data_IF_475234802282
#
_entry.id   IF_475234802282
#
_cell.length_a   1.000
_cell.length_b   1.000
_cell.length_c   1.000
_cell.angle_alpha   90.00
_cell.angle_beta   90.00
_cell.angle_gamma   90.00
#
_symmetry.space_group_name_H-M   'P 1'
#
loop_
_entity.id
_entity.type
_entity.pdbx_description
1 polymer ?
#
# COMPACT_ATOMS: atom_id res chain seq x y z
N UNK A 1 34.12 28.32 -16.35
CA UNK A 1 34.43 27.11 -15.24
C UNK A 1 34.01 26.73 -13.69
N UNK A 2 34.49 27.88 -12.90
CA UNK A 2 34.32 27.28 -11.25
C UNK A 2 32.39 27.56 -11.05
N UNK A 3 31.70 28.35 -11.70
CA UNK A 3 30.23 28.17 -11.86
C UNK A 3 29.90 26.79 -12.20
N UNK A 4 30.40 25.95 -13.37
CA UNK A 4 30.11 24.79 -13.97
C UNK A 4 30.28 23.71 -12.88
N UNK A 5 31.41 23.73 -11.92
CA UNK A 5 32.05 22.79 -11.17
C UNK A 5 31.31 23.21 -9.56
N UNK A 6 31.20 23.77 -9.39
CA UNK A 6 29.79 24.12 -8.21
C UNK A 6 28.12 23.72 -7.99
N UNK A 7 27.31 23.87 -10.10
CA UNK A 7 26.51 23.25 -10.35
C UNK A 7 26.80 21.92 -9.99
N UNK A 8 27.75 21.27 -10.39
CA UNK A 8 27.99 19.51 -10.73
C UNK A 8 28.15 19.50 -9.36
N UNK A 9 28.90 19.77 -8.28
CA UNK A 9 29.27 19.43 -6.85
C UNK A 9 27.72 19.81 -6.19
N UNK A 10 27.10 20.48 -6.36
CA UNK A 10 25.31 20.70 -5.61
C UNK A 10 24.49 19.74 -6.31
N UNK A 11 24.51 19.13 -7.69
CA UNK A 11 23.92 18.04 -8.26
C UNK A 11 24.58 17.15 -7.46
N UNK A 12 25.61 16.39 -7.56
CA UNK A 12 26.34 15.32 -6.66
C UNK A 12 25.86 15.52 -4.64
N UNK A 13 25.85 16.60 -4.17
CA UNK A 13 25.92 16.41 -3.13
C UNK A 13 24.12 16.38 -2.82
N UNK A 14 22.89 17.03 -3.44
CA UNK A 14 22.14 16.32 -4.01
C UNK A 14 21.39 15.21 -3.93
N UNK A 15 22.16 14.34 -4.86
CA UNK A 15 22.37 13.04 -5.28
C UNK A 15 22.48 12.21 -4.31
N UNK A 16 23.89 12.65 -3.50
CA UNK A 16 24.28 11.84 -2.38
C UNK A 16 23.42 11.80 -0.85
N UNK A 17 22.56 12.88 -0.88
CA UNK A 17 21.87 13.25 0.32
C UNK A 17 20.68 13.04 0.12
N UNK A 18 19.81 12.58 -1.07
CA UNK A 18 18.49 12.36 -1.30
C UNK A 18 17.42 11.46 -0.38
N UNK A 19 18.43 10.32 0.12
CA UNK A 19 17.71 9.52 1.49
C UNK A 19 17.89 10.43 2.05
N UNK A 20 18.79 11.53 2.46
CA UNK A 20 18.53 12.13 3.91
C UNK A 20 17.53 12.81 3.48
N UNK A 21 17.46 13.66 2.81
CA UNK A 21 16.46 14.92 2.15
C UNK A 21 14.96 14.33 2.19
N UNK A 22 15.01 12.83 1.65
CA UNK A 22 13.47 12.74 2.03
C UNK A 22 12.58 11.83 3.10
N UNK A 23 13.56 11.45 4.14
CA UNK A 23 13.75 10.73 5.18
C UNK A 23 13.32 12.22 5.47
N UNK A 24 13.80 12.90 5.79
CA UNK A 24 13.76 14.44 7.00
C UNK A 24 12.51 14.81 6.53
N UNK A 25 12.20 15.45 4.98
CA UNK A 25 10.75 15.52 4.51
C UNK A 25 9.75 14.93 5.03
N UNK A 26 9.54 13.42 5.01
CA UNK A 26 8.54 12.67 5.68
C UNK A 26 8.39 13.05 6.85
N UNK A 27 9.29 12.96 7.63
CA UNK A 27 9.45 12.66 9.32
C UNK A 27 9.22 14.53 9.96
N UNK A 28 8.98 15.22 8.93
CA UNK A 28 9.09 16.88 9.37
C UNK A 28 7.74 17.46 8.69
N UNK A 29 7.60 17.56 7.81
CA UNK A 29 6.33 17.72 7.29
C UNK A 29 5.07 17.10 7.10
N UNK A 30 4.92 15.84 7.94
CA UNK A 30 4.01 14.64 7.87
C UNK A 30 3.93 14.30 9.51
N UNK A 31 2.70 13.35 9.59
CA UNK A 31 2.73 13.02 10.66
C UNK A 31 3.20 11.17 10.95
N UNK A 32 3.76 10.97 9.52
CA UNK A 32 4.50 9.70 9.32
C UNK A 32 5.82 9.49 9.86
N UNK A 33 6.70 8.43 10.11
CA UNK A 33 7.83 8.33 10.34
C UNK A 33 8.31 7.52 9.30
N UNK A 34 9.75 7.81 8.80
CA UNK A 34 10.26 6.97 7.64
C UNK A 34 11.64 6.52 8.48
N UNK A 35 12.11 5.53 8.50
CA UNK A 35 13.85 5.04 9.02
C UNK A 35 13.82 3.61 8.63
N UNK A 36 15.13 3.40 7.95
CA UNK A 36 15.92 2.71 7.13
C UNK A 36 17.38 2.51 7.59
N UNK A 37 17.69 0.84 7.40
CA UNK A 37 19.16 0.51 7.62
C UNK A 37 20.00 0.99 6.26
N UNK A 38 19.56 0.75 5.02
CA UNK A 38 20.90 1.12 4.36
C UNK A 38 19.66 1.76 3.08
N UNK A 39 20.67 2.41 2.08
CA UNK A 39 19.62 3.12 1.15
C UNK A 39 20.95 3.20 0.19
N UNK A 40 20.38 2.59 -1.00
CA UNK A 40 21.32 2.68 -2.50
C UNK A 40 20.93 3.10 -3.37
N UNK A 41 21.52 2.99 -4.43
CA UNK A 41 20.77 3.30 -5.81
C UNK A 41 20.81 2.28 -6.95
N UNK A 42 19.96 2.04 -7.66
CA UNK A 42 19.87 1.14 -8.64
C UNK A 42 20.02 1.63 -9.88
N UNK A 43 20.94 2.13 -10.45
CA UNK A 43 21.28 2.96 -11.89
C UNK A 43 20.79 4.69 -11.47
N UNK A 44 20.07 5.30 -12.20
CA UNK A 44 20.42 6.73 -12.29
C UNK A 44 18.98 6.76 -12.32
N UNK A 45 17.90 5.95 -12.37
CA UNK A 45 16.15 6.19 -11.83
C UNK A 45 15.63 5.26 -10.85
N UNK A 46 16.64 4.50 -10.22
CA UNK A 46 16.06 3.33 -9.34
C UNK A 46 16.81 3.69 -8.17
N UNK A 47 15.80 3.90 -6.94
CA UNK A 47 16.68 3.51 -5.51
C UNK A 47 15.89 1.82 -4.91
N UNK A 48 16.73 1.46 -3.98
CA UNK A 48 17.13 0.36 -3.28
C UNK A 48 16.67 0.36 -1.92
N UNK A 49 16.21 0.16 -1.11
CA UNK A 49 15.98 0.58 0.57
C UNK A 49 15.75 -0.72 1.61
N UNK A 50 16.53 -0.89 2.46
CA UNK A 50 16.68 -1.80 3.07
C UNK A 50 16.30 -1.78 4.57
N UNK A 51 15.54 -2.59 5.61
CA UNK A 51 15.45 -2.37 6.47
C UNK A 51 14.20 -1.42 7.01
N UNK A 52 13.35 -1.11 5.76
CA UNK A 52 12.24 -0.18 5.72
C UNK A 52 11.16 -0.16 6.61
N UNK A 53 11.35 0.94 7.46
CA UNK A 53 10.18 1.22 8.27
C UNK A 53 9.38 2.25 8.02
N UNK A 54 7.89 2.25 8.33
CA UNK A 54 7.06 3.56 7.66
C UNK A 54 5.82 3.44 8.40
N UNK A 55 5.91 4.40 9.07
CA UNK A 55 4.04 4.33 10.17
C UNK A 55 3.79 5.77 10.21
N UNK A 56 2.75 5.80 11.41
CA UNK A 56 2.60 7.20 12.10
C UNK A 56 3.37 7.15 13.07
N UNK A 57 3.61 8.70 13.09
CA UNK A 57 4.84 8.96 14.60
C UNK A 57 4.03 8.46 15.80
N UNK A 58 2.79 7.97 16.17
CA UNK A 58 1.77 7.71 17.53
C UNK A 58 2.09 6.46 17.58
N UNK A 59 2.76 5.80 16.42
CA UNK A 59 3.09 4.12 16.75
C UNK A 59 1.76 3.32 16.26
N UNK A 60 0.65 3.59 16.24
CA UNK A 60 -0.66 3.00 15.55
C UNK A 60 -0.47 2.24 14.51
N UNK A 61 0.14 2.52 13.58
CA UNK A 61 0.70 1.73 12.95
C UNK A 61 1.97 1.36 11.80
N UNK A 62 2.81 0.17 12.13
CA UNK A 62 3.91 0.48 11.42
C UNK A 62 4.26 -0.67 10.30
N UNK A 63 4.45 -0.44 9.05
CA UNK A 63 4.72 -0.91 7.96
C UNK A 63 6.46 -1.32 8.36
N UNK A 64 6.90 -2.65 8.35
CA UNK A 64 8.24 -3.16 8.24
C UNK A 64 8.35 -3.54 6.58
N UNK A 65 9.72 -3.23 6.13
CA UNK A 65 10.32 -4.20 4.96
C UNK A 65 11.25 -4.52 4.92
N UNK A 66 11.64 -6.02 4.52
CA UNK A 66 13.31 -6.11 4.65
C UNK A 66 13.94 -5.37 3.34
N UNK A 67 12.95 -5.41 2.48
CA UNK A 67 13.75 -4.53 1.18
C UNK A 67 12.52 -3.67 0.24
N UNK A 68 13.03 -2.60 -0.21
CA UNK A 68 12.06 -1.80 -0.93
C UNK A 68 12.80 -1.29 -2.49
N UNK A 69 12.45 -1.62 -3.65
CA UNK A 69 12.80 -0.64 -4.87
C UNK A 69 11.87 -0.41 -5.27
N UNK A 70 12.37 1.10 -5.78
CA UNK A 70 12.29 2.32 -6.21
C UNK A 70 12.48 1.99 -7.71
N UNK A 71 11.72 2.25 -9.18
CA UNK A 71 12.07 2.63 -10.54
C UNK A 71 11.23 3.12 -11.12
N UNK A 72 12.02 4.81 -11.00
CA UNK A 72 11.19 5.90 -11.95
C UNK A 72 10.88 5.51 -13.42
N UNK A 73 10.13 5.16 -13.96
CA UNK A 73 9.78 5.91 -15.47
C UNK A 73 10.59 6.72 -16.08
N UNK A 74 11.43 7.06 -16.29
CA UNK A 74 11.66 8.81 -16.34
C UNK A 74 11.34 8.83 -17.84
N UNK A 75 11.43 8.17 -18.78
CA UNK A 75 10.97 8.43 -20.29
C UNK A 75 9.26 8.49 -20.50
N UNK A 76 8.66 7.28 -19.61
CA UNK A 76 7.09 7.62 -19.39
C UNK A 76 6.78 8.99 -18.46
N UNK A 77 7.42 9.09 -17.76
CA UNK A 77 7.09 10.25 -16.96
C UNK A 77 7.25 11.57 -17.47
N UNK A 78 8.15 12.11 -17.95
CA UNK A 78 8.20 13.26 -18.48
C UNK A 78 7.30 13.42 -19.77
N UNK A 79 6.70 12.15 -20.89
CA UNK A 79 5.86 12.53 -21.75
C UNK A 79 4.68 12.52 -21.36
N UNK A 80 4.50 11.59 -20.28
CA UNK A 80 2.50 12.10 -19.43
C UNK A 80 2.41 13.04 -18.75
N UNK A 81 3.57 13.84 -18.11
CA UNK A 81 3.52 14.56 -17.03
C UNK A 81 2.84 14.42 -15.74
N UNK A 82 3.22 13.51 -15.37
CA UNK A 82 3.39 12.30 -14.23
C UNK A 82 4.54 11.89 -13.97
N UNK A 83 4.78 11.37 -12.59
CA UNK A 83 5.73 10.53 -11.95
C UNK A 83 4.79 9.27 -11.99
N UNK A 84 5.85 8.17 -12.44
CA UNK A 84 5.67 6.74 -12.92
C UNK A 84 6.56 5.90 -11.90
N UNK A 85 6.15 5.13 -11.09
CA UNK A 85 7.22 4.44 -10.56
C UNK A 85 7.14 3.19 -9.95
N UNK A 86 7.81 2.16 -10.46
CA UNK A 86 7.24 1.00 -9.89
C UNK A 86 8.04 0.48 -8.83
N UNK A 87 7.41 0.10 -8.19
CA UNK A 87 7.55 -0.40 -6.40
C UNK A 87 7.37 -2.16 -6.36
N UNK A 88 8.49 -2.51 -5.80
CA UNK A 88 8.56 -3.56 -5.34
C UNK A 88 9.04 -4.22 -4.13
N UNK A 89 8.68 -4.74 -3.05
CA UNK A 89 8.75 -4.60 -1.52
C UNK A 89 8.86 -6.18 -1.06
N UNK A 90 9.67 -6.30 -0.35
CA UNK A 90 10.28 -7.87 -0.18
C UNK A 90 9.71 -7.91 1.17
N UNK A 91 9.18 -9.22 2.34
CA UNK A 91 9.34 -9.52 3.43
C UNK A 91 8.80 -7.99 4.26
N UNK A 92 7.42 -7.76 3.72
CA UNK A 92 7.12 -6.98 4.55
C UNK A 92 5.99 -7.54 5.88
N UNK A 93 5.84 -6.88 6.92
CA UNK A 93 4.94 -7.31 8.14
C UNK A 93 4.31 -5.60 8.47
N UNK A 94 3.29 -5.76 9.59
CA UNK A 94 2.40 -4.68 10.33
C UNK A 94 3.02 -5.25 11.42
N UNK A 95 3.35 -4.08 11.94
CA UNK A 95 3.25 -4.00 13.69
C UNK A 95 2.02 -3.25 13.92
N UNK A 96 1.70 -3.34 14.52
CA UNK A 96 0.52 -2.21 15.69
C UNK A 96 0.78 -2.07 16.98
N UNK A 97 0.99 -0.76 17.39
CA UNK A 97 1.94 -0.12 18.46
C UNK A 97 0.80 -0.03 19.49
N UNK A 98 1.57 -0.73 20.84
CA UNK A 98 0.38 -0.78 21.84
C UNK A 98 0.14 -2.10 21.83
N UNK A 99 0.57 -3.32 22.39
CA UNK A 99 0.36 -4.60 22.46
C UNK A 99 -0.97 -4.98 23.39
N UNK A 100 -0.98 -3.80 24.52
CA UNK A 100 -2.67 -4.07 25.24
C UNK A 100 -3.66 -3.44 24.50
N UNK A 101 -3.39 -2.79 23.33
CA UNK A 101 -4.81 -2.87 22.86
C UNK A 101 -5.05 -2.77 21.13
N UNK A 102 -5.25 -3.83 20.65
CA UNK A 102 -5.31 -3.22 19.22
C UNK A 102 -6.71 -2.71 18.98
N UNK A 103 -6.14 -1.47 18.42
CA UNK A 103 -6.79 -0.42 17.88
C UNK A 103 -7.91 -0.71 16.74
N UNK A 104 -7.48 -2.26 16.00
CA UNK A 104 -8.58 -2.47 14.88
C UNK A 104 -8.49 -3.76 15.27
N UNK A 105 -10.41 -3.77 15.74
CA UNK A 105 -10.55 -5.09 15.89
C UNK A 105 -11.03 -6.18 15.01
N UNK A 106 -9.92 -7.37 14.89
CA UNK A 106 -9.38 -8.10 14.24
C UNK A 106 -10.65 -9.38 14.06
N UNK A 107 -11.86 -8.78 14.83
CA UNK A 107 -12.56 -10.13 15.37
C UNK A 107 -14.00 -10.25 13.61
N UNK A 108 -13.33 -10.89 13.02
CA UNK A 108 -14.04 -11.33 11.86
C UNK A 108 -13.98 -10.45 10.31
N UNK A 109 -13.55 -9.72 10.55
CA UNK A 109 -13.87 -8.77 9.44
C UNK A 109 -12.62 -8.79 8.20
N UNK A 110 -12.85 -9.65 7.22
CA UNK A 110 -12.31 -9.61 6.02
C UNK A 110 -11.02 -8.55 5.33
N UNK A 111 -12.06 -7.10 5.63
CA UNK A 111 -11.01 -6.59 5.28
C UNK A 111 -9.53 -5.44 6.24
N UNK A 112 -10.18 -5.86 7.01
CA UNK A 112 -8.48 -6.09 8.62
C UNK A 112 -7.72 -6.96 8.21
N UNK A 113 -8.48 -8.39 8.50
CA UNK A 113 -7.49 -9.67 8.08
C UNK A 113 -6.31 -9.20 7.52
N UNK A 114 -6.25 -9.10 6.35
CA UNK A 114 -4.57 -9.08 5.62
C UNK A 114 -3.44 -8.31 6.34
N UNK A 115 -4.03 -7.53 7.31
CA UNK A 115 -2.92 -6.49 8.07
C UNK A 115 -3.06 -6.99 9.61
N UNK A 116 -3.08 -8.05 9.77
CA UNK A 116 -2.51 -8.69 10.95
C UNK A 116 -1.25 -8.75 11.26
N UNK A 117 -0.81 -8.49 12.67
CA UNK A 117 0.91 -8.28 13.00
C UNK A 117 1.00 -9.69 12.51
N UNK A 118 0.73 -10.74 12.66
CA UNK A 118 1.48 -11.77 12.30
C UNK A 118 1.30 -12.44 10.73
N UNK A 119 0.77 -11.77 9.90
CA UNK A 119 1.07 -11.59 8.76
C UNK A 119 2.11 -10.97 7.80
N UNK A 120 3.13 -12.13 7.44
CA UNK A 120 3.78 -11.55 6.38
C UNK A 120 3.97 -12.34 4.57
N UNK A 121 4.18 -10.57 4.39
CA UNK A 121 4.04 -11.03 3.03
C UNK A 121 5.29 -10.91 2.34
N UNK A 122 5.53 -12.21 1.56
CA UNK A 122 7.11 -12.20 0.79
C UNK A 122 6.93 -11.23 -0.31
N UNK A 123 6.28 -10.84 -1.32
CA UNK A 123 6.35 -9.31 -2.44
C UNK A 123 4.88 -8.88 -2.27
N UNK A 124 5.40 -7.95 -2.56
CA UNK A 124 4.57 -6.44 -2.76
C UNK A 124 4.73 -5.90 -3.81
N UNK A 125 3.99 -5.56 -5.10
CA UNK A 125 4.31 -4.93 -6.59
C UNK A 125 3.08 -3.93 -6.79
N UNK A 126 3.59 -3.09 -7.29
CA UNK A 126 2.62 -1.68 -7.68
C UNK A 126 3.22 -0.83 -8.47
N UNK A 127 2.41 -0.24 -9.47
CA UNK A 127 3.16 1.00 -9.84
C UNK A 127 2.15 2.57 -9.50
N UNK A 128 3.14 3.13 -9.40
CA UNK A 128 2.44 4.62 -9.07
C UNK A 128 2.56 5.61 -9.56
N UNK A 129 1.07 6.28 -10.00
CA UNK A 129 0.86 7.06 -11.02
C UNK A 129 0.44 8.58 -10.02
N UNK A 130 1.80 9.85 -10.37
CA UNK A 130 0.91 10.99 -9.37
C UNK A 130 1.29 11.91 -10.04
N UNK A 131 0.26 12.74 -9.61
CA UNK A 131 0.07 14.06 -10.74
C UNK A 131 -0.55 14.79 -9.53
N UNK A 132 -0.64 16.00 -10.08
CA UNK A 132 -0.90 16.79 -8.61
C UNK A 132 -2.31 16.92 -8.14
N UNK A 133 -3.29 16.34 -8.95
CA UNK A 133 -4.60 16.19 -8.16
C UNK A 133 -5.12 14.27 -8.34
N UNK A 134 -3.90 13.74 -8.65
CA UNK A 134 -4.37 12.07 -8.67
C UNK A 134 -2.95 11.52 -8.25
N UNK A 135 -3.53 10.35 -7.47
CA UNK A 135 -2.68 9.42 -6.95
C UNK A 135 -3.69 8.29 -7.60
N UNK A 136 -2.71 7.12 -8.38
CA UNK A 136 -3.35 5.83 -8.87
C UNK A 136 -2.48 4.74 -8.40
N UNK A 137 -2.49 3.88 -7.95
CA UNK A 137 -1.93 2.52 -7.38
C UNK A 137 -2.48 1.76 -8.37
N UNK A 138 -1.84 1.01 -9.49
CA UNK A 138 -2.14 0.08 -10.45
C UNK A 138 -1.48 -1.48 -10.40
N UNK A 139 -1.85 -2.06 -11.28
CA UNK A 139 -1.19 -3.54 -10.89
C UNK A 139 -0.85 -4.00 -9.69
N UNK A 140 -1.56 -3.77 -8.57
CA UNK A 140 -0.89 -4.11 -7.04
C UNK A 140 -1.51 -5.20 -6.97
N UNK A 141 -0.12 -6.38 -6.43
CA UNK A 141 -0.49 -7.59 -6.24
C UNK A 141 0.28 -7.49 -4.38
N UNK A 142 -0.03 -8.42 -3.99
CA UNK A 142 0.38 -8.64 -2.39
C UNK A 142 0.92 -10.18 -2.62
N UNK A 143 1.51 -11.12 -2.37
CA UNK A 143 1.52 -12.61 -2.06
C UNK A 143 1.93 -12.84 -0.65
N UNK A 144 1.63 -13.44 -0.01
CA UNK A 144 1.95 -14.22 1.16
C UNK A 144 1.51 -15.69 1.04
N UNK A 145 1.95 -16.47 1.77
CA UNK A 145 1.16 -18.04 2.24
C UNK A 145 -0.11 -18.10 1.87
N UNK A 146 -0.26 -17.46 3.22
CA UNK A 146 -1.89 -17.39 3.13
C UNK A 146 -2.95 -16.40 2.72
N UNK A 147 -2.79 -15.46 1.80
CA UNK A 147 -3.16 -14.60 1.60
C UNK A 147 -2.96 -14.11 -0.02
N UNK A 148 -3.74 -13.75 -0.71
CA UNK A 148 -3.36 -13.05 -2.02
C UNK A 148 -4.32 -11.41 -2.08
N UNK A 149 -3.70 -10.63 -2.69
CA UNK A 149 -4.13 -9.48 -2.96
C UNK A 149 -4.33 -8.92 -4.28
N UNK A 150 -4.86 -8.47 -5.38
CA UNK A 150 -4.50 -7.75 -6.67
C UNK A 150 -5.28 -7.24 -6.55
N UNK A 151 -5.64 -5.73 -7.56
CA UNK A 151 -6.59 -4.98 -7.50
C UNK A 151 -5.75 -3.28 -8.04
N UNK A 152 -6.60 -2.08 -7.90
CA UNK A 152 -6.17 -0.61 -8.14
C UNK A 152 -7.02 0.09 -7.31
N UNK A 153 -6.40 0.99 -7.30
CA UNK A 153 -6.67 2.16 -6.55
C UNK A 153 -6.26 3.59 -7.28
N UNK A 154 -7.51 4.39 -6.79
CA UNK A 154 -7.02 5.44 -7.53
C UNK A 154 -8.15 7.14 -6.98
N UNK A 155 -7.13 7.37 -6.23
CA UNK A 155 -7.46 9.22 -5.37
C UNK A 155 -7.69 10.05 -5.88
N UNK A 156 -8.94 10.63 -6.23
CA UNK A 156 -8.74 12.45 -6.85
C UNK A 156 -8.54 13.29 -5.22
N UNK A 157 -7.32 13.65 -5.15
CA UNK A 157 -7.16 14.84 -4.20
C UNK A 157 -7.88 15.87 -3.83
N UNK A 158 -8.22 16.58 -5.50
CA UNK A 158 -8.86 17.56 -5.37
C UNK A 158 -10.55 17.65 -4.36
N UNK A 159 -10.96 16.25 -4.65
CA UNK A 159 -12.38 15.98 -4.13
C UNK A 159 -12.98 14.97 -3.02
N UNK A 160 -11.30 14.04 -2.62
CA UNK A 160 -10.77 13.45 -1.46
C UNK A 160 -11.75 11.67 -2.11
N UNK A 161 -12.55 12.00 -3.70
CA UNK A 161 -13.30 10.96 -4.28
C UNK A 161 -12.24 9.60 -4.51
N UNK A 162 -12.85 8.62 -3.83
CA UNK A 162 -11.54 7.14 -3.89
C UNK A 162 -12.39 6.12 -5.17
N UNK A 163 -11.70 5.53 -5.67
CA UNK A 163 -11.97 4.32 -6.67
C UNK A 163 -11.48 3.41 -5.53
N UNK A 164 -11.63 2.29 -5.62
CA UNK A 164 -10.43 1.04 -5.25
C UNK A 164 -11.62 -0.51 -5.63
N UNK A 165 -10.71 -0.86 -6.69
CA UNK A 165 -11.20 -2.68 -6.97
C UNK A 165 -10.37 -3.59 -6.13
N UNK A 166 -10.42 -4.21 -5.46
CA UNK A 166 -9.44 -5.39 -4.58
C UNK A 166 -10.25 -6.39 -4.71
N UNK A 167 -9.38 -7.54 -5.25
CA UNK A 167 -9.34 -9.06 -4.91
C UNK A 167 -8.90 -9.35 -4.37
N UNK A 168 -9.49 -10.18 -2.76
CA UNK A 168 -8.61 -10.52 -1.97
C UNK A 168 -9.05 -12.28 -1.68
N UNK A 169 -7.83 -12.89 -1.60
CA UNK A 169 -7.96 -14.64 -1.71
C UNK A 169 -7.60 -14.77 -0.76
N UNK A 170 -7.97 -15.75 -0.27
CA UNK A 170 -7.59 -16.64 1.44
C UNK A 170 -7.24 -18.44 1.25
N UNK A 171 -6.50 -18.71 1.52
CA UNK A 171 -5.94 -20.07 1.46
C UNK A 171 -6.83 -20.98 2.34
N UNK A 172 -7.42 -22.57 2.08
CA UNK A 172 -8.19 -23.06 2.71
C UNK A 172 -8.02 -23.16 3.98
N UNK A 173 -6.91 -23.12 4.76
CA UNK A 173 -6.20 -22.99 6.04
C UNK A 173 -7.02 -21.56 7.04
N UNK A 174 -6.97 -20.75 6.37
CA UNK A 174 -7.57 -19.21 7.18
C UNK A 174 -9.10 -19.60 6.79
N UNK A 175 -9.55 -19.40 5.47
CA UNK A 175 -10.72 -19.06 5.37
C UNK A 175 -11.61 -20.04 6.48
N UNK A 176 -11.08 -21.68 6.63
CA UNK A 176 -11.83 -22.13 7.32
C UNK A 176 -12.40 -21.62 9.36
N UNK A 177 -11.23 -20.92 9.16
CA UNK A 177 -11.11 -20.06 10.30
C UNK A 177 -11.95 -18.80 10.68
N UNK A 178 -12.92 -18.43 9.50
CA UNK A 178 -13.98 -17.49 9.19
C UNK A 178 -15.49 -18.07 9.47
N UNK A 179 -16.11 -17.40 10.40
CA UNK A 179 -17.51 -17.54 10.65
C UNK A 179 -17.65 -18.43 9.08
N UNK A 180 -18.95 -19.60 9.15
CA UNK A 180 -19.41 -19.66 7.91
C UNK A 180 -20.58 -18.66 7.38
N UNK A 181 -21.26 -18.08 7.90
CA UNK A 181 -22.23 -16.91 7.48
C UNK A 181 -21.30 -16.34 6.13
N UNK A 182 -19.83 -15.98 6.69
CA UNK A 182 -18.73 -15.05 6.21
C UNK A 182 -18.48 -16.21 4.56
N UNK A 183 -18.08 -17.17 5.05
CA UNK A 183 -17.20 -18.65 4.02
C UNK A 183 -18.41 -18.91 3.17
N UNK A 184 -19.82 -19.17 3.33
CA UNK A 184 -20.93 -19.03 2.78
C UNK A 184 -21.21 -18.23 1.38
N UNK A 185 -21.74 -17.22 2.26
CA UNK A 185 -22.49 -15.51 1.64
C UNK A 185 -21.39 -14.58 0.83
N UNK A 186 -19.75 -14.57 1.55
CA UNK A 186 -19.40 -13.72 0.94
C UNK A 186 -17.79 -14.16 -0.02
N UNK A 187 -17.48 -15.53 0.78
CA UNK A 187 -16.30 -16.03 -0.40
C UNK A 187 -16.50 -16.56 -1.46
N UNK A 188 -15.74 -16.70 -2.16
CA UNK A 188 -16.14 -17.85 -3.67
C UNK A 188 -14.70 -18.59 -3.64
N UNK A 189 -15.40 -19.98 -3.96
CA UNK A 189 -13.80 -20.25 -4.15
C UNK A 189 -13.76 -20.85 -5.39
N UNK A 190 -12.42 -20.60 -5.33
CA UNK A 190 -12.00 -20.38 -7.23
C UNK A 190 -11.33 -21.98 -7.25
N UNK A 191 -11.15 -21.86 -8.82
CA UNK A 191 -10.34 -23.37 -9.06
C UNK A 191 -9.78 -23.98 -8.75
N UNK A 192 -8.27 -23.31 -7.71
CA UNK A 192 -6.84 -23.54 -7.55
C UNK A 192 -7.48 -23.54 -5.83
N UNK A 193 -8.99 -23.72 -5.39
CA UNK A 193 -9.23 -24.37 -4.05
C UNK A 193 -9.04 -23.08 -3.21
N UNK A 194 -8.73 -21.87 -3.50
CA UNK A 194 -8.67 -20.73 -2.39
C UNK A 194 -9.63 -20.23 -2.60
N UNK A 195 -10.19 -19.19 -1.65
CA UNK A 195 -11.33 -18.15 -1.61
C UNK A 195 -11.43 -17.10 -0.87
N UNK A 196 -12.39 -16.40 -2.14
CA UNK A 196 -12.16 -15.03 -3.15
C UNK A 196 -13.16 -14.23 -2.37
N UNK A 197 -12.76 -13.15 -2.38
CA UNK A 197 -13.85 -11.55 -2.57
C UNK A 197 -13.54 -10.41 -3.02
N UNK A 198 -13.91 -9.81 -3.56
CA UNK A 198 -14.00 -8.51 -4.39
C UNK A 198 -14.50 -7.66 -4.16
N UNK A 199 -14.10 -6.66 -3.63
CA UNK A 199 -14.16 -5.49 -3.27
C UNK A 199 -14.03 -4.31 -3.80
N UNK A 200 -15.43 -4.01 -4.38
CA UNK A 200 -15.63 -2.66 -5.24
C UNK A 200 -15.98 -1.30 -4.58
N UNK A 201 -14.90 -0.02 -4.64
CA UNK A 201 -15.73 1.02 -3.99
C UNK A 201 -15.82 2.15 -4.81
N UNK A 202 -16.31 2.96 -4.61
CA UNK A 202 -16.58 4.55 -5.41
C UNK A 202 -17.12 5.21 -4.09
N UNK A 203 -16.55 6.18 -3.52
CA UNK A 203 -16.82 7.37 -2.92
C UNK A 203 -15.96 8.23 -2.03
N UNK A 204 -16.46 8.96 -1.08
CA UNK A 204 -15.18 9.70 -0.50
C UNK A 204 -14.15 8.97 0.44
N UNK A 205 -13.06 8.73 0.51
CA UNK A 205 -11.77 8.64 0.81
C UNK A 205 -12.27 8.70 2.51
N UNK A 206 -12.71 9.72 2.72
CA UNK A 206 -12.70 9.65 4.47
C UNK A 206 -13.77 9.17 5.29
N UNK A 207 -14.50 8.39 4.29
CA UNK A 207 -15.88 7.50 5.07
C UNK A 207 -15.11 5.85 4.63
N UNK A 208 -13.64 5.99 4.01
CA UNK A 208 -13.59 4.28 4.00
C UNK A 208 -13.65 3.88 5.31
N UNK A 209 -13.41 4.83 6.56
CA UNK A 209 -13.02 4.12 7.76
C UNK A 209 -14.49 3.53 8.65
N UNK A 210 -15.40 3.96 7.69
CA UNK A 210 -17.09 3.24 8.06
C UNK A 210 -17.79 2.56 7.27
N UNK A 211 -17.20 1.91 6.74
CA UNK A 211 -17.24 0.25 5.48
C UNK A 211 -18.35 -0.40 6.48
N UNK A 212 -20.09 -0.20 6.08
CA UNK A 212 -20.82 -1.11 6.28
C UNK A 212 -20.94 -2.14 5.04
N UNK A 213 -21.04 -3.43 4.84
CA UNK A 213 -20.84 -4.16 4.25
C UNK A 213 -22.57 -4.56 3.69
N UNK A 214 -23.23 -4.00 2.83
CA UNK A 214 -24.32 -3.80 2.96
C UNK A 214 -25.39 -5.08 2.05
N UNK A 215 -24.12 -5.66 1.39
CA UNK A 215 -24.84 -7.32 0.13
C UNK A 215 -23.75 -8.61 0.65
N UNK A 216 -24.37 -8.96 1.18
CA UNK A 216 -24.27 -10.40 0.51
C UNK A 216 -24.68 -11.51 -0.52
N UNK A 217 -25.37 -10.92 -1.20
CA UNK A 217 -26.00 -11.65 -1.92
C UNK A 217 -25.02 -11.95 -3.66
N UNK A 218 -23.86 -11.27 -3.62
CA UNK A 218 -23.30 -10.83 -5.15
C UNK A 218 -21.85 -11.43 -4.90
N UNK A 219 -21.58 -11.56 -4.00
CA UNK A 219 -19.90 -12.25 -3.76
C UNK A 219 -18.82 -11.06 -4.03
N UNK A 220 -19.67 -9.85 -3.87
CA UNK A 220 -18.71 -8.53 -4.27
C UNK A 220 -19.56 -7.70 -3.20
N UNK A 221 -18.22 -6.83 -2.28
CA UNK A 221 -19.19 -5.87 -1.61
C UNK A 221 -19.20 -4.66 -2.41
N UNK A 222 -20.27 -4.33 -2.92
CA UNK A 222 -20.94 -2.88 -3.03
C UNK A 222 -20.84 -2.43 -1.64
N UNK A 223 -20.14 -1.33 -1.64
CA UNK A 223 -20.05 -0.11 -0.63
C UNK A 223 -21.32 0.74 -1.31
N UNK A 224 -22.11 0.91 -1.26
CA UNK A 224 -22.88 2.29 -1.37
C UNK A 224 -23.11 2.91 0.03
N UNK A 225 -22.62 4.01 -0.29
CA UNK A 225 -22.63 4.89 1.11
C UNK A 225 -23.92 6.27 0.73
N UNK A 226 -25.25 5.42 1.41
CA UNK A 226 -26.27 5.95 1.72
C UNK A 226 -25.93 7.34 2.15
N UNK A 227 -25.88 8.23 1.50
CA UNK A 227 -25.41 9.35 1.97
C UNK A 227 -26.68 9.91 2.48
N UNK A 228 -26.89 9.79 4.31
CA UNK A 228 -28.54 10.84 4.63
C UNK A 228 -28.07 12.06 5.25
#
# INVERSE_FOLDING_TARGET
>A
MVFFLLVVVACFSVYYCIDRIAAFSVNSFTDYRLSYDRWGSNGLDGAEIRGLRFGLENKRFVINAEKARFDLRTRQSLRQRQFIVDCEIEGVTFAVGDESKPSIPFSGNILTFPFRPDQKYEQIIFTVFLDTNTVKIMDFKAYSRDIRMEGDYILLRDKDDLSLDLKISFSPEIAVTFEDSIRENILSRDEDGWYSTIIDYKGNAVFLQTLYITSYKTRRYDVNMGIG
#
